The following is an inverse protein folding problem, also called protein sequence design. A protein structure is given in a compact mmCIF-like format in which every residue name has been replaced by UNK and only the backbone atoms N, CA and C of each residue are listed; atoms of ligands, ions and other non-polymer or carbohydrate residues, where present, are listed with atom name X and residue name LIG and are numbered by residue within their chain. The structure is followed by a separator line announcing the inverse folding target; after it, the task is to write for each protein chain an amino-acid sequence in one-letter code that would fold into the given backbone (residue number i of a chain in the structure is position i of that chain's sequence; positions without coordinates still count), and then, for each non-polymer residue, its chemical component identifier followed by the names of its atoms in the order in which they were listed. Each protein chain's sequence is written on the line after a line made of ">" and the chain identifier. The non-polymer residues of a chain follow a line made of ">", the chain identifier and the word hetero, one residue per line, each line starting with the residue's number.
data_IF_853197736981
#
_entry.id   IF_853197736981
#
_cell.length_a   1.000
_cell.length_b   1.000
_cell.length_c   1.000
_cell.angle_alpha   90.00
_cell.angle_beta   90.00
_cell.angle_gamma   90.00
#
_symmetry.space_group_name_H-M   'P 1'
#
loop_
_entity.id
_entity.type
_entity.pdbx_description
1 polymer ?
#
# COMPACT_ATOMS: atom_id res chain seq x y z
N UNK A 1 5.11 34.94 20.80
CA UNK A 1 4.32 34.04 20.87
C UNK A 1 5.40 32.63 19.94
N UNK A 2 5.47 31.74 20.96
CA UNK A 2 6.60 30.40 20.77
C UNK A 2 6.11 29.28 20.05
N UNK A 3 5.53 28.80 18.84
CA UNK A 3 4.37 28.25 18.56
C UNK A 3 5.35 27.69 16.79
N UNK A 4 5.91 26.67 16.74
CA UNK A 4 6.33 25.70 15.79
C UNK A 4 5.73 25.46 14.53
N UNK A 5 6.46 25.67 13.22
CA UNK A 5 5.75 25.48 11.88
C UNK A 5 5.08 23.79 11.92
N UNK A 6 3.88 23.96 11.35
CA UNK A 6 3.52 21.98 11.55
C UNK A 6 4.79 20.80 10.56
N UNK A 7 4.77 20.16 11.83
CA UNK A 7 6.24 19.06 11.29
C UNK A 7 7.34 19.75 12.32
N UNK A 8 7.43 20.41 12.78
CA UNK A 8 8.23 20.73 13.74
C UNK A 8 8.02 21.02 15.28
N UNK A 9 9.19 20.57 16.68
CA UNK A 9 8.61 20.88 17.76
C UNK A 9 9.79 21.08 18.18
N UNK A 10 10.04 21.64 19.61
CA UNK A 10 11.11 21.83 20.93
C UNK A 10 11.19 23.35 20.94
N UNK A 11 12.04 23.73 21.99
CA UNK A 11 12.74 25.25 22.45
C UNK A 11 13.32 26.07 21.30
N UNK A 12 13.67 25.09 20.05
CA UNK A 12 13.81 25.88 18.98
C UNK A 12 13.68 25.80 17.26
N UNK A 13 12.20 24.70 17.44
CA UNK A 13 12.03 24.49 16.81
C UNK A 13 12.59 23.73 15.02
N UNK A 14 13.25 22.87 15.63
CA UNK A 14 14.18 22.29 15.09
C UNK A 14 13.90 20.71 14.81
N UNK A 15 13.05 20.35 16.06
CA UNK A 15 13.06 18.78 16.16
C UNK A 15 11.66 18.58 14.71
N UNK A 16 12.08 17.38 14.47
CA UNK A 16 11.05 16.68 13.63
C UNK A 16 9.95 16.29 14.38
N UNK A 17 8.77 16.01 14.02
CA UNK A 17 7.55 15.27 14.63
C UNK A 17 7.92 14.50 14.72
N UNK A 18 7.66 13.26 16.28
CA UNK A 18 7.34 11.85 16.54
C UNK A 18 6.75 11.41 15.17
N UNK A 19 7.56 10.06 14.86
CA UNK A 19 6.38 9.01 14.07
C UNK A 19 4.86 9.12 14.97
N UNK A 20 3.39 9.25 13.71
CA UNK A 20 2.27 9.54 13.84
C UNK A 20 2.07 10.85 15.04
N UNK A 21 2.80 11.88 14.99
CA UNK A 21 1.90 12.98 15.60
C UNK A 21 2.52 14.21 14.23
N UNK A 22 1.56 15.34 14.11
CA UNK A 22 1.51 16.54 13.15
C UNK A 22 1.35 17.91 13.87
N UNK A 23 1.23 18.64 13.42
CA UNK A 23 0.44 20.04 13.28
C UNK A 23 1.79 20.92 14.22
N UNK A 24 1.42 22.50 14.53
CA UNK A 24 1.96 22.83 15.26
C UNK A 24 2.52 22.18 16.59
N UNK A 25 3.55 22.45 16.80
CA UNK A 25 4.39 21.67 18.38
C UNK A 25 3.85 20.25 18.03
N UNK A 26 3.81 19.83 17.33
CA UNK A 26 3.35 18.10 17.53
C UNK A 26 1.98 17.18 18.00
N UNK A 27 0.79 18.21 18.44
CA UNK A 27 0.27 18.38 19.13
C UNK A 27 -1.00 17.18 18.89
N UNK A 28 -1.18 16.98 17.59
CA UNK A 28 -2.11 16.60 16.80
C UNK A 28 -2.00 15.09 16.59
N UNK A 29 -2.38 13.97 16.54
CA UNK A 29 -2.09 12.61 16.36
C UNK A 29 -2.61 11.94 14.38
N UNK A 30 -1.50 11.45 14.36
CA UNK A 30 -2.52 11.25 12.93
C UNK A 30 -2.68 9.61 12.82
N UNK A 31 -3.68 9.44 12.29
CA UNK A 31 -4.83 7.94 12.25
C UNK A 31 -4.24 7.35 11.24
N UNK A 32 -2.87 7.35 10.25
CA UNK A 32 -2.81 6.38 9.05
C UNK A 32 -2.68 4.59 9.55
N UNK A 33 -3.00 4.03 9.10
CA UNK A 33 -2.68 2.48 9.60
C UNK A 33 -2.12 1.66 8.68
N UNK A 34 -2.08 0.97 8.57
CA UNK A 34 -1.71 -0.26 7.60
C UNK A 34 -0.25 -0.09 7.35
N UNK A 35 0.59 0.77 7.67
CA UNK A 35 1.99 1.55 7.77
C UNK A 35 2.29 2.54 6.65
N UNK A 36 0.96 3.10 6.91
CA UNK A 36 0.69 4.57 6.24
C UNK A 36 1.61 5.68 6.93
N UNK A 37 2.45 6.24 6.14
CA UNK A 37 3.22 7.24 6.49
C UNK A 37 2.93 9.08 6.65
N UNK A 38 2.88 9.25 7.97
CA UNK A 38 2.04 10.71 8.05
C UNK A 38 3.02 11.73 7.74
N UNK A 39 2.25 12.74 7.16
CA UNK A 39 2.47 14.07 7.05
C UNK A 39 2.67 15.50 7.79
N UNK A 40 3.54 16.29 7.59
CA UNK A 40 2.89 17.27 8.49
C UNK A 40 1.91 17.91 9.16
N UNK A 41 1.19 17.87 7.78
CA UNK A 41 -0.24 18.72 7.45
C UNK A 41 -1.56 17.52 8.36
N UNK A 42 -1.12 16.40 8.61
CA UNK A 42 -1.85 15.20 8.83
C UNK A 42 -2.37 13.96 7.99
N UNK A 43 -1.84 14.56 6.55
CA UNK A 43 -2.57 13.66 5.48
C UNK A 43 -1.33 11.99 5.49
N UNK A 44 -2.16 11.29 4.99
CA UNK A 44 -1.02 10.19 5.38
C UNK A 44 -1.02 9.74 3.72
N UNK A 45 0.64 8.93 3.53
CA UNK A 45 1.31 8.41 2.23
C UNK A 45 0.51 6.99 2.81
N UNK A 46 -0.41 6.57 2.00
CA UNK A 46 -0.38 5.05 1.77
C UNK A 46 1.22 4.36 1.04
N UNK A 47 0.94 2.72 2.05
CA UNK A 47 1.91 1.89 1.45
C UNK A 47 1.08 1.45 0.06
N UNK A 48 2.10 0.92 -1.21
CA UNK A 48 1.14 0.20 -2.48
C UNK A 48 0.02 -1.08 -1.39
N UNK A 49 -0.49 -1.29 -1.79
CA UNK A 49 -1.84 -2.32 -2.04
C UNK A 49 -2.86 -1.73 -0.76
N UNK A 50 -2.89 -0.79 -0.29
CA UNK A 50 -3.40 0.41 0.47
C UNK A 50 -4.18 1.43 -0.20
N UNK A 51 -5.64 2.37 0.16
CA UNK A 51 -6.15 3.31 -0.16
C UNK A 51 -6.87 3.71 1.12
N UNK A 52 -7.54 4.79 1.00
CA UNK A 52 -7.93 6.03 1.90
C UNK A 52 -7.72 6.95 2.36
N UNK A 53 -8.32 7.77 2.93
CA UNK A 53 -7.71 9.08 3.88
C UNK A 53 -6.59 8.48 4.69
N UNK A 54 -6.94 7.16 5.77
CA UNK A 54 -6.16 6.90 6.53
C UNK A 54 -5.22 5.14 5.98
N UNK A 55 -5.40 5.49 4.97
CA UNK A 55 -4.78 3.83 4.73
C UNK A 55 -5.20 2.62 5.25
N UNK A 56 -6.82 2.83 5.72
CA UNK A 56 -7.49 1.67 6.31
C UNK A 56 -8.10 0.48 5.34
N UNK A 57 -8.15 1.09 3.98
CA UNK A 57 -8.80 0.25 2.88
C UNK A 57 -7.22 -0.52 2.04
N UNK A 58 -7.46 -1.75 2.14
CA UNK A 58 -6.41 -2.84 1.04
C UNK A 58 -7.43 -2.60 -0.13
N UNK A 59 -6.36 -2.87 -1.28
CA UNK A 59 -7.12 -2.69 -2.33
C UNK A 59 -8.32 -3.48 -2.75
N UNK A 60 -9.33 -3.23 -3.16
CA UNK A 60 -9.98 -3.90 -3.50
C UNK A 60 -9.78 -4.82 -4.72
N UNK A 61 -10.17 -6.30 -4.91
CA UNK A 61 -10.33 -6.99 -5.85
C UNK A 61 -9.73 -6.95 -7.14
N UNK A 62 -8.84 -7.04 -8.11
CA UNK A 62 -8.32 -7.04 -9.35
C UNK A 62 -7.48 -5.31 -9.43
N UNK A 63 -7.51 -4.86 -8.54
CA UNK A 63 -6.92 -3.42 -8.65
C UNK A 63 -5.49 -3.52 -7.08
N UNK A 64 -3.86 -2.92 -7.96
CA UNK A 64 -2.91 -2.67 -7.14
C UNK A 64 -2.29 -1.59 -6.98
N UNK A 65 -1.30 -1.86 -6.60
CA UNK A 65 -0.03 -0.47 -6.67
C UNK A 65 -0.68 0.21 -5.60
N UNK A 66 0.62 1.79 -5.84
CA UNK A 66 0.16 3.29 -4.73
C UNK A 66 -1.61 3.63 -5.10
N UNK A 67 -1.94 4.03 -4.20
CA UNK A 67 -3.48 4.50 -3.89
C UNK A 67 -4.81 3.33 -4.99
N UNK A 68 -4.53 1.87 -5.23
CA UNK A 68 -4.86 1.07 -5.85
C UNK A 68 -5.48 1.64 -7.77
N UNK A 69 -4.41 2.60 -7.58
CA UNK A 69 -4.83 3.10 -8.94
C UNK A 69 -4.43 2.34 -10.59
N UNK A 70 -3.84 0.67 -10.30
CA UNK A 70 -4.18 0.11 -11.53
C UNK A 70 -4.62 -1.24 -11.54
N UNK A 71 -5.04 -1.47 -12.39
CA UNK A 71 -5.72 -2.93 -12.62
C UNK A 71 -5.52 -3.85 -13.06
N UNK A 72 -5.05 -4.99 -11.86
CA UNK A 72 -4.82 -6.63 -12.35
C UNK A 72 -4.53 -7.19 -14.25
N UNK A 73 -4.07 -7.85 -14.29
CA UNK A 73 -3.66 -8.39 -15.91
C UNK A 73 -3.85 -9.85 -16.08
N UNK A 74 -4.29 -10.48 -14.85
CA UNK A 74 -4.16 -11.99 -14.10
C UNK A 74 -5.56 -12.32 -15.19
N UNK A 75 -5.22 -13.47 -15.50
CA UNK A 75 -6.01 -14.32 -16.25
C UNK A 75 -6.37 -15.56 -15.26
N UNK A 76 -7.63 -16.31 -15.94
CA UNK A 76 -8.00 -17.48 -15.60
C UNK A 76 -8.45 -17.77 -14.30
N UNK A 77 -8.99 -17.19 -13.37
CA UNK A 77 -9.15 -16.97 -12.18
C UNK A 77 -8.14 -17.02 -11.21
N UNK A 78 -6.96 -16.28 -11.49
CA UNK A 78 -6.09 -15.86 -10.80
C UNK A 78 -5.76 -14.81 -9.56
N UNK A 79 -4.86 -14.89 -8.76
CA UNK A 79 -5.31 -14.04 -7.35
C UNK A 79 -4.06 -13.22 -7.59
N UNK A 80 -4.16 -11.42 -7.59
CA UNK A 80 -3.82 -10.21 -8.16
C UNK A 80 -2.87 -9.98 -6.86
N UNK A 81 -1.44 -10.05 -6.44
CA UNK A 81 -1.05 -9.79 -5.33
C UNK A 81 -1.34 -7.38 -5.25
N UNK A 82 -1.87 -6.85 -4.41
CA UNK A 82 -2.34 -6.08 -3.87
C UNK A 82 -1.22 -4.92 -3.95
N UNK A 83 -0.22 -5.08 -3.29
CA UNK A 83 1.11 -4.23 -3.59
C UNK A 83 1.80 -4.34 -4.87
N UNK A 84 2.36 -5.18 -5.44
CA UNK A 84 2.87 -5.65 -6.63
C UNK A 84 2.23 -5.88 -7.90
N UNK A 85 1.33 -6.38 -8.20
CA UNK A 85 0.34 -6.82 -8.98
C UNK A 85 0.76 -8.23 -9.76
N UNK A 86 1.32 -9.36 -9.11
CA UNK A 86 2.13 -10.20 -9.49
C UNK A 86 0.51 -11.05 -9.55
N UNK A 87 0.99 -11.99 -10.09
CA UNK A 87 -0.58 -12.81 -10.53
C UNK A 87 0.07 -14.33 -10.05
N UNK A 88 -0.37 -14.86 -8.67
CA UNK A 88 -0.55 -16.47 -8.40
C UNK A 88 -1.77 -17.10 -9.22
N UNK A 89 -0.92 -17.70 -10.18
CA UNK A 89 -1.97 -18.53 -10.97
C UNK A 89 -2.74 -20.02 -10.53
N UNK A 90 -3.96 -20.13 -10.76
CA UNK A 90 -4.89 -21.30 -10.19
C UNK A 90 -4.02 -22.57 -10.96
N UNK A 91 -4.82 -23.49 -10.59
CA UNK A 91 -4.18 -25.05 -10.92
C UNK A 91 -4.39 -25.13 -13.00
N UNK A 92 -3.12 -25.46 -13.32
CA UNK A 92 -3.20 -25.78 -14.58
C UNK A 92 -2.35 -24.50 -15.86
N UNK A 93 -2.20 -23.74 -14.85
CA UNK A 93 -2.24 -22.29 -15.42
C UNK A 93 -0.83 -22.01 -14.99
N UNK A 94 0.02 -21.05 -16.02
CA UNK A 94 1.64 -20.67 -15.44
C UNK A 94 1.50 -18.99 -16.29
N UNK A 95 2.44 -18.57 -15.93
CA UNK A 95 3.24 -17.04 -16.82
C UNK A 95 2.64 -16.20 -15.82
N UNK A 96 3.49 -15.36 -16.49
CA UNK A 96 3.41 -13.51 -15.04
C UNK A 96 1.79 -13.08 -15.34
N UNK A 97 1.01 -13.96 -16.03
CA UNK A 97 0.19 -13.17 -15.91
C UNK A 97 -1.21 -14.45 -16.23
N UNK A 98 -0.57 -15.63 -15.74
CA UNK A 98 -1.89 -17.01 -15.58
C UNK A 98 -2.21 -16.95 -17.03
N UNK A 99 -1.63 -16.58 -18.17
CA UNK A 99 -2.34 -16.65 -19.63
C UNK A 99 -1.99 -18.42 -20.09
N UNK A 100 -1.29 -18.98 -19.59
CA UNK A 100 -0.37 -19.94 -20.35
C UNK A 100 -0.83 -21.74 -19.92
N UNK A 101 -1.47 -22.45 -20.43
CA UNK A 101 -2.18 -23.50 -20.06
C UNK A 101 -0.45 -24.71 -19.25
N UNK A 102 -0.29 -25.35 -18.70
CA UNK A 102 0.26 -26.26 -17.84
C UNK A 102 1.03 -27.41 -19.48
N UNK A 103 2.12 -27.36 -19.42
CA UNK A 103 2.43 -28.86 -20.40
C UNK A 103 1.34 -30.47 -19.99
N UNK A 104 1.59 -30.92 -21.07
CA UNK A 104 1.24 -32.32 -20.38
C UNK A 104 1.66 -33.07 -19.22
N UNK A 105 1.59 -33.14 -18.40
CA UNK A 105 1.94 -34.44 -16.98
C UNK A 105 2.80 -33.21 -15.99
N UNK A 106 1.72 -31.85 -16.03
CA UNK A 106 2.40 -31.12 -14.84
C UNK A 106 1.13 -30.74 -14.38
N UNK A 107 1.16 -30.05 -12.84
CA UNK A 107 -0.07 -29.81 -12.56
C UNK A 107 -0.03 -28.97 -10.95
N UNK A 108 -0.74 -28.39 -10.55
CA UNK A 108 -0.51 -27.50 -9.19
C UNK A 108 -0.26 -25.90 -9.68
N UNK A 109 -0.06 -24.61 -9.22
CA UNK A 109 -0.07 -23.40 -9.04
C UNK A 109 1.72 -23.27 -9.88
N UNK A 110 1.57 -22.58 -10.82
CA UNK A 110 2.54 -22.06 -11.89
C UNK A 110 3.11 -24.05 -12.22
N UNK A 111 2.21 -24.97 -12.13
CA UNK A 111 2.62 -26.12 -12.83
C UNK A 111 3.81 -26.77 -12.44
N UNK A 112 3.85 -26.91 -10.75
CA UNK A 112 4.81 -27.62 -10.24
C UNK A 112 4.27 -28.35 -9.03
#
# INVERSE_FOLDING_TARGET
>A
ARWCRSGFYGAKCTLVCPPRTYGYNCKKTCLCQNGGSCRSNGSCRCPSGYKGKYCQHKCPENYWGKNCAKRCKCKNGSICHPARGTCQCGLGWSGSKCNKECPHGRYGPDCQ
#
